data_IF_334148615254
#
_entry.id   IF_334148615254
#
_cell.length_a   1.000
_cell.length_b   1.000
_cell.length_c   1.000
_cell.angle_alpha   90.00
_cell.angle_beta   90.00
_cell.angle_gamma   90.00
#
_symmetry.space_group_name_H-M   'P 1'
#
loop_
_entity.id
_entity.type
_entity.pdbx_description
1 polymer ?
#
# COMPACT_ATOMS: atom_id res chain seq x y z
N UNK A 1 -22.60 -6.94 -2.07
CA UNK A 1 -22.55 -6.58 -3.20
C UNK A 1 -21.39 -5.60 -3.20
N UNK A 2 -20.37 -5.53 -3.32
CA UNK A 2 -19.55 -4.09 -3.25
C UNK A 2 -19.52 -3.64 -4.66
N UNK A 3 -20.08 -2.20 -4.49
CA UNK A 3 -20.01 -1.23 -5.56
C UNK A 3 -18.91 -0.46 -5.62
N UNK A 4 -17.82 -0.56 -6.76
CA UNK A 4 -16.77 0.19 -6.88
C UNK A 4 -17.11 0.96 -7.73
N UNK A 5 -17.42 2.51 -7.32
CA UNK A 5 -16.94 3.73 -7.91
C UNK A 5 -15.73 4.07 -8.19
N UNK A 6 -15.30 3.98 -9.58
CA UNK A 6 -13.91 4.57 -10.09
C UNK A 6 -13.92 5.69 -10.64
N UNK A 7 -12.44 6.22 -10.03
CA UNK A 7 -12.07 7.64 -10.63
C UNK A 7 -11.16 7.50 -11.55
N UNK A 8 -11.12 7.56 -12.75
CA UNK A 8 -10.09 7.30 -13.16
C UNK A 8 -9.60 8.69 -13.85
N UNK A 9 -8.23 9.29 -14.01
CA UNK A 9 -7.44 10.32 -14.67
C UNK A 9 -6.26 9.28 -15.57
N UNK A 10 -6.03 10.70 -16.74
CA UNK A 10 -4.73 10.25 -17.95
C UNK A 10 -3.77 10.18 -17.07
N UNK A 11 -2.72 9.36 -16.24
CA UNK A 11 -2.47 8.71 -16.20
C UNK A 11 -2.16 8.01 -14.57
N UNK A 12 -3.60 8.46 -14.17
CA UNK A 12 -3.58 7.91 -12.41
C UNK A 12 -5.05 7.52 -12.60
N UNK A 13 -5.00 5.85 -12.15
CA UNK A 13 -5.98 5.29 -11.81
C UNK A 13 -6.54 5.56 -10.55
N UNK A 14 -7.46 6.02 -9.65
CA UNK A 14 -8.06 5.95 -8.52
C UNK A 14 -9.38 5.23 -8.20
N UNK A 15 -10.24 4.34 -7.19
CA UNK A 15 -10.80 3.51 -7.04
C UNK A 15 -11.04 4.15 -5.59
N UNK A 16 -12.12 4.80 -5.49
CA UNK A 16 -13.06 4.56 -3.67
C UNK A 16 -14.03 3.32 -3.91
N UNK A 17 -13.30 2.28 -2.79
CA UNK A 17 -14.43 0.85 -2.59
C UNK A 17 -15.12 1.28 -1.03
N UNK A 18 -16.63 1.49 -1.26
CA UNK A 18 -17.44 1.36 -0.13
C UNK A 18 -18.44 0.13 -0.66
N UNK A 19 -17.77 -0.14 0.98
CA UNK A 19 -18.98 -1.44 0.93
C UNK A 19 -20.64 -0.41 2.22
N UNK A 20 -21.29 -0.62 0.95
CA UNK A 20 -22.82 0.08 1.86
C UNK A 20 -23.14 -0.43 3.32
N UNK A 21 -23.24 0.06 4.30
CA UNK A 21 -24.23 0.25 5.71
C UNK A 21 -23.56 1.35 6.46
N UNK A 22 -24.65 1.92 6.76
CA UNK A 22 -25.08 3.41 7.25
C UNK A 22 -24.00 3.89 8.67
N UNK A 23 -24.48 5.50 8.50
CA UNK A 23 -23.73 5.78 9.30
C UNK A 23 -24.23 5.86 11.09
N UNK A 24 -22.83 5.80 11.86
CA UNK A 24 -23.60 6.29 13.24
C UNK A 24 -22.53 7.13 13.39
N UNK A 25 -22.55 8.29 14.32
CA UNK A 25 -21.50 9.04 14.46
C UNK A 25 -21.37 8.98 16.05
N UNK A 26 -20.40 9.02 16.18
CA UNK A 26 -19.70 9.48 17.84
C UNK A 26 -18.59 10.49 18.05
N UNK A 27 -18.52 11.02 19.03
CA UNK A 27 -17.97 12.28 18.96
C UNK A 27 -16.47 12.47 19.87
N UNK A 28 -16.03 13.43 19.86
CA UNK A 28 -14.66 13.51 20.46
C UNK A 28 -14.61 13.23 21.51
N UNK A 29 -13.02 12.73 22.36
CA UNK A 29 -12.84 12.89 23.44
C UNK A 29 -11.14 13.58 23.61
N UNK A 30 -10.87 14.80 23.80
CA UNK A 30 -9.13 15.15 24.14
C UNK A 30 -8.60 14.70 25.20
N UNK A 31 -7.19 14.33 24.67
CA UNK A 31 -5.80 13.87 25.53
C UNK A 31 -5.28 14.46 25.43
N UNK A 32 -4.81 15.06 26.91
CA UNK A 32 -3.48 15.91 27.51
C UNK A 32 -2.21 15.42 27.40
N UNK A 33 -1.05 16.77 26.82
CA UNK A 33 0.02 15.82 26.57
C UNK A 33 1.00 16.23 28.37
N UNK A 34 1.59 15.35 28.79
CA UNK A 34 2.82 15.73 29.69
C UNK A 34 3.85 15.66 28.92
N UNK A 35 4.78 16.50 29.27
CA UNK A 35 6.51 16.32 28.72
C UNK A 35 7.51 15.73 29.86
N UNK A 36 8.12 15.09 29.90
CA UNK A 36 9.75 15.30 30.77
C UNK A 36 10.44 15.63 29.97
N UNK A 37 11.45 16.78 30.33
CA UNK A 37 12.57 16.89 29.84
C UNK A 37 14.06 16.46 30.21
N UNK A 38 15.00 16.04 29.61
CA UNK A 38 16.12 16.19 29.97
C UNK A 38 16.93 14.83 28.89
N UNK A 39 17.66 15.34 27.76
CA UNK A 39 18.51 14.84 26.80
C UNK A 39 19.64 15.38 26.63
N UNK A 40 21.02 14.66 26.58
CA UNK A 40 21.73 14.54 26.31
C UNK A 40 22.64 15.12 25.79
N UNK A 41 23.89 16.02 25.53
CA UNK A 41 24.62 17.00 24.68
C UNK A 41 24.77 16.18 23.49
N UNK A 42 25.33 14.87 23.21
CA UNK A 42 24.55 14.14 22.42
C UNK A 42 23.54 14.00 21.36
N UNK A 43 22.63 14.23 22.40
CA UNK A 43 20.85 14.06 21.46
C UNK A 43 20.43 15.54 20.65
N UNK A 44 21.14 16.39 21.56
CA UNK A 44 21.21 18.01 20.99
C UNK A 44 21.80 18.11 19.22
N UNK A 45 23.10 17.34 19.71
CA UNK A 45 23.82 17.65 18.40
C UNK A 45 23.13 16.44 17.38
N UNK A 46 22.67 15.64 17.75
CA UNK A 46 21.58 14.91 16.46
C UNK A 46 20.41 15.47 16.19
N UNK A 47 19.56 15.91 17.14
CA UNK A 47 18.55 16.82 16.53
C UNK A 47 19.01 17.76 15.65
N UNK A 48 19.96 18.73 16.48
CA UNK A 48 20.32 19.92 15.39
C UNK A 48 20.53 19.27 13.70
N UNK A 49 21.34 18.11 13.73
CA UNK A 49 21.70 17.87 12.53
C UNK A 49 20.42 17.16 11.87
N UNK A 50 19.66 16.58 12.18
CA UNK A 50 18.35 15.90 11.82
C UNK A 50 17.19 17.38 11.47
N UNK A 51 17.55 18.69 12.12
CA UNK A 51 17.29 20.10 11.70
C UNK A 51 17.84 20.07 10.66
N UNK A 52 18.69 20.51 10.47
CA UNK A 52 19.42 21.30 9.40
C UNK A 52 19.56 20.18 8.40
N UNK A 53 19.26 18.92 7.99
CA UNK A 53 18.69 18.25 6.86
C UNK A 53 17.16 18.14 6.75
N UNK A 54 16.30 18.27 7.74
CA UNK A 54 14.95 18.81 7.15
C UNK A 54 14.46 19.85 6.30
N UNK A 55 15.53 20.99 7.10
CA UNK A 55 15.41 21.81 5.98
C UNK A 55 15.65 22.10 4.57
N UNK A 56 15.80 20.99 4.07
CA UNK A 56 16.27 21.13 2.87
C UNK A 56 15.16 20.22 2.45
N UNK A 57 14.47 19.04 2.98
CA UNK A 57 13.07 18.43 1.90
C UNK A 57 12.07 19.58 2.22
N UNK A 58 11.02 18.43 1.32
CA UNK A 58 9.78 18.66 1.34
C UNK A 58 9.14 18.71 2.09
N UNK A 59 8.10 19.87 2.20
CA UNK A 59 7.03 19.72 3.87
C UNK A 59 6.02 18.58 3.17
N UNK A 60 6.01 17.76 3.86
CA UNK A 60 4.70 16.75 3.93
C UNK A 60 3.28 17.43 4.10
N UNK A 61 2.60 17.04 2.88
CA UNK A 61 1.16 17.54 2.84
C UNK A 61 0.32 16.72 2.52
N UNK A 62 -0.50 16.50 4.30
CA UNK A 62 -1.62 15.63 4.21
C UNK A 62 -2.73 15.25 2.93
N UNK A 63 -2.91 14.50 2.50
CA UNK A 63 -4.01 14.30 1.32
C UNK A 63 -5.47 15.15 2.16
N UNK A 64 -6.72 15.86 2.14
CA UNK A 64 -7.41 15.84 2.52
C UNK A 64 -8.56 15.06 2.53
N UNK A 65 -9.17 14.52 3.96
CA UNK A 65 -9.72 13.46 4.28
C UNK A 65 -9.35 12.10 3.96
N UNK A 66 -8.17 11.72 3.92
CA UNK A 66 -7.56 10.64 4.15
C UNK A 66 -6.50 10.41 5.40
N UNK A 67 -7.21 9.79 6.51
CA UNK A 67 -6.56 9.35 7.53
C UNK A 67 -5.54 8.64 7.67
N UNK A 68 -4.97 7.33 6.69
CA UNK A 68 -3.87 6.65 7.04
C UNK A 68 -3.79 6.67 5.35
N UNK A 69 -2.74 6.59 4.96
CA UNK A 69 -1.87 5.99 3.70
C UNK A 69 -0.77 5.16 3.52
N UNK A 70 -1.36 4.20 2.94
CA UNK A 70 -0.37 2.80 2.72
C UNK A 70 -0.15 2.71 1.66
N UNK A 71 1.18 2.55 1.47
CA UNK A 71 2.09 2.10 -0.05
C UNK A 71 2.19 0.69 0.55
N UNK A 72 1.76 0.28 -1.15
CA UNK A 72 2.69 -1.59 -2.00
C UNK A 72 3.56 -0.84 -2.61
N UNK A 73 5.02 -1.40 -2.55
CA UNK A 73 5.92 -1.50 -3.06
C UNK A 73 6.89 -2.42 -3.55
N UNK A 74 7.44 -2.54 -4.41
CA UNK A 74 8.60 -3.75 -4.76
C UNK A 74 9.41 -3.11 -5.27
N UNK A 75 10.63 -4.01 -5.04
CA UNK A 75 11.82 -3.60 -5.56
C UNK A 75 12.01 -3.98 -7.47
N UNK A 76 11.18 -4.57 -7.74
CA UNK A 76 11.75 -5.31 -9.08
C UNK A 76 10.03 -5.36 -9.81
N UNK A 77 9.65 -5.25 -11.03
CA UNK A 77 8.51 -5.80 -11.50
C UNK A 77 8.20 -6.98 -11.87
N UNK A 78 7.11 -7.59 -12.03
CA UNK A 78 6.36 -8.85 -12.37
C UNK A 78 6.00 -9.47 -10.76
N UNK A 79 6.44 -8.89 -9.71
CA UNK A 79 6.62 -9.90 -8.17
C UNK A 79 4.85 -9.52 -8.05
N UNK A 80 4.21 -9.01 -8.79
CA UNK A 80 2.61 -9.25 -8.22
C UNK A 80 2.65 -7.84 -7.60
N UNK A 81 2.87 -7.06 -7.79
CA UNK A 81 3.03 -5.75 -6.34
C UNK A 81 1.42 -5.17 -6.28
N UNK A 82 0.99 -4.76 -8.26
CA UNK A 82 -0.66 -4.68 -8.36
C UNK A 82 -1.73 -5.79 -8.03
N UNK A 83 -1.32 -6.38 -7.98
CA UNK A 83 -2.47 -7.43 -7.56
C UNK A 83 -2.29 -7.70 -5.84
N UNK A 84 -1.58 -7.60 -5.34
CA UNK A 84 -1.24 -7.52 -3.98
C UNK A 84 -1.88 -6.56 -3.88
N UNK A 85 -1.92 -5.03 -4.12
CA UNK A 85 -2.54 -3.98 -3.47
C UNK A 85 -3.74 -3.84 -3.78
N UNK A 86 -4.58 -4.04 -4.62
CA UNK A 86 -5.97 -4.54 -5.47
C UNK A 86 -6.34 -5.39 -4.08
N UNK A 87 -5.99 -6.43 -3.91
CA UNK A 87 -6.42 -7.25 -3.04
C UNK A 87 -6.15 -7.34 -1.19
N UNK A 88 -5.14 -5.80 -0.77
CA UNK A 88 -5.11 -5.70 0.28
C UNK A 88 -5.92 -5.03 0.51
N UNK A 89 -6.29 -3.62 -0.58
CA UNK A 89 -7.86 -2.31 -0.37
C UNK A 89 -8.81 -3.17 -0.24
N UNK A 90 -9.11 -4.33 -0.82
CA UNK A 90 -10.59 -5.02 -0.86
C UNK A 90 -10.40 -5.81 0.36
N UNK A 91 -9.22 -6.41 0.41
CA UNK A 91 -9.36 -7.27 2.07
C UNK A 91 -9.70 -6.04 3.37
N UNK A 92 -8.82 -5.04 3.18
CA UNK A 92 -9.10 -3.86 4.54
C UNK A 92 -10.84 -4.13 4.26
N UNK A 93 -11.06 -3.41 3.37
CA UNK A 93 -12.09 -3.23 2.94
C UNK A 93 -13.51 -3.78 3.64
N UNK A 94 -13.10 -5.37 2.99
CA UNK A 94 -13.76 -6.83 3.96
C UNK A 94 -13.63 -6.86 5.49
N UNK A 95 -12.43 -6.59 5.92
CA UNK A 95 -12.02 -6.56 7.23
C UNK A 95 -12.87 -5.92 8.30
N UNK A 96 -13.49 -4.87 7.92
CA UNK A 96 -14.69 -3.43 8.79
C UNK A 96 -15.47 -2.46 7.56
N UNK A 97 -16.70 -3.35 7.35
CA UNK A 97 -17.64 -2.97 6.89
C UNK A 97 -17.96 -1.36 7.11
N UNK A 98 -17.20 -0.82 8.35
CA UNK A 98 -17.46 0.84 8.10
C UNK A 98 -16.54 1.62 7.92
N UNK A 99 -15.04 1.10 7.61
CA UNK A 99 -14.15 1.93 6.72
C UNK A 99 -14.55 1.79 5.23
N UNK A 100 -13.51 3.39 5.18
CA UNK A 100 -14.11 3.72 3.84
C UNK A 100 -12.66 3.64 2.89
N UNK A 101 -12.49 2.94 2.05
CA UNK A 101 -10.82 2.65 1.40
C UNK A 101 -10.79 2.98 0.24
N UNK A 102 -9.92 3.83 -0.03
CA UNK A 102 -9.24 4.51 -1.55
C UNK A 102 -8.18 3.26 -1.85
N UNK A 103 -8.51 3.27 -3.62
CA UNK A 103 -7.02 2.50 -3.99
C UNK A 103 -6.55 3.83 -5.03
N UNK A 104 -5.35 3.81 -5.11
CA UNK A 104 -4.52 4.97 -5.80
C UNK A 104 -3.68 3.56 -6.87
N UNK A 105 -3.86 3.71 -8.29
CA UNK A 105 -2.54 2.99 -9.60
C UNK A 105 -1.75 4.39 -9.49
N UNK A 106 -0.06 4.55 -8.78
CA UNK A 106 0.74 5.18 -8.91
C UNK A 106 1.58 4.85 -10.03
N UNK A 107 1.54 3.72 -10.93
CA UNK A 107 2.62 3.36 -11.79
C UNK A 107 1.90 3.65 -12.88
N UNK A 108 1.99 4.98 -13.78
CA UNK A 108 1.38 5.44 -14.88
C UNK A 108 2.23 5.46 -16.10
N UNK A 109 2.97 4.21 -16.27
CA UNK A 109 3.69 3.44 -17.03
C UNK A 109 3.01 2.61 -17.81
N UNK A 110 2.69 1.78 -16.53
CA UNK A 110 2.01 0.51 -16.79
C UNK A 110 0.55 0.16 -15.70
N UNK A 111 -0.59 0.94 -15.71
CA UNK A 111 -1.65 0.89 -15.07
C UNK A 111 -2.30 -0.41 -15.19
N UNK A 112 -2.65 -1.10 -14.26
CA UNK A 112 -3.40 -2.14 -13.98
C UNK A 112 -4.82 -2.84 -13.30
N UNK A 113 -4.75 -1.53 -12.45
CA UNK A 113 -6.12 -1.67 -11.53
C UNK A 113 -7.22 -1.34 -12.00
N UNK A 114 -7.16 -0.41 -13.37
CA UNK A 114 -8.95 -0.45 -14.35
C UNK A 114 -9.11 -1.87 -14.68
N UNK A 115 -8.43 -2.59 -15.67
CA UNK A 115 -8.27 -3.63 -15.72
C UNK A 115 -9.23 -4.81 -14.62
N UNK A 116 -8.01 -4.69 -13.33
CA UNK A 116 -8.31 -5.95 -12.43
C UNK A 116 -9.80 -5.41 -11.16
N UNK A 117 -9.70 -3.96 -11.58
CA UNK A 117 -11.18 -3.83 -10.89
C UNK A 117 -12.94 -3.83 -11.51
N UNK A 118 -11.95 -4.16 -13.01
CA UNK A 118 -13.32 -3.51 -14.36
C UNK A 118 -13.88 -2.34 -14.24
N UNK A 119 -12.91 -0.90 -14.51
CA UNK A 119 -13.21 0.11 -14.45
C UNK A 119 -13.15 0.08 -15.86
N UNK A 120 -14.75 1.21 -15.98
CA UNK A 120 -14.61 1.39 -17.75
C UNK A 120 -15.03 3.02 -17.38
N UNK A 121 -15.19 3.33 -18.38
CA UNK A 121 -14.78 5.30 -18.85
C UNK A 121 -13.71 5.92 -18.54
N UNK A 122 -14.16 7.39 -18.66
CA UNK A 122 -13.22 8.02 -18.52
C UNK A 122 -13.28 8.56 -16.89
N UNK A 123 -11.65 9.09 -16.50
CA UNK A 123 -12.21 9.38 -15.20
C UNK A 123 -12.83 10.82 -14.38
N UNK A 124 -13.42 10.57 -13.54
CA UNK A 124 -14.09 12.16 -13.23
C UNK A 124 -12.66 12.76 -12.48
N UNK A 125 -12.71 13.99 -13.24
CA UNK A 125 -12.29 15.15 -12.51
C UNK A 125 -12.67 15.92 -11.59
N UNK A 126 -12.04 16.26 -10.65
CA UNK A 126 -12.72 17.41 -9.45
C UNK A 126 -12.09 19.16 -10.14
N UNK A 127 -13.85 19.67 -10.10
CA UNK A 127 -14.15 21.01 -9.91
C UNK A 127 -13.02 21.97 -9.79
N UNK A 128 -12.63 21.40 -8.73
CA UNK A 128 -11.62 22.57 -8.16
C UNK A 128 -10.27 22.78 -8.86
N UNK A 129 -10.16 23.68 -9.78
CA UNK A 129 -9.11 24.14 -10.78
C UNK A 129 -8.42 24.99 -10.11
N UNK A 130 -7.57 24.55 -8.41
CA UNK A 130 -6.63 25.39 -8.45
C UNK A 130 -5.49 24.46 -8.71
N UNK A 131 -4.71 24.69 -10.13
CA UNK A 131 -3.51 24.58 -11.20
C UNK A 131 -2.53 25.69 -10.73
N UNK A 132 -1.74 24.91 -9.43
CA UNK A 132 -0.61 25.71 -9.22
C UNK A 132 0.38 24.67 -10.00
N UNK A 133 1.29 25.74 -10.77
CA UNK A 133 2.35 25.47 -11.84
C UNK A 133 3.16 24.59 -11.73
N UNK A 134 3.34 24.13 -10.39
CA UNK A 134 4.46 23.14 -10.18
C UNK A 134 3.76 21.91 -10.20
N UNK A 135 4.63 20.99 -11.23
CA UNK A 135 4.09 19.33 -11.87
C UNK A 135 4.67 18.66 -10.50
N UNK A 136 4.52 19.07 -8.95
CA UNK A 136 4.75 18.31 -7.66
C UNK A 136 3.39 18.26 -7.11
N UNK A 137 2.34 18.85 -7.61
CA UNK A 137 0.90 18.73 -6.69
C UNK A 137 0.06 17.90 -7.20
N UNK A 138 0.48 17.49 -8.54
CA UNK A 138 -0.89 16.46 -8.63
C UNK A 138 -1.33 15.56 -8.15
N UNK A 139 -1.56 14.83 -7.29
CA UNK A 139 -1.78 14.02 -6.52
C UNK A 139 -2.81 14.69 -5.29
N UNK A 140 -2.59 15.93 -4.81
CA UNK A 140 -3.45 16.70 -3.82
C UNK A 140 -4.60 17.24 -4.19
N UNK A 141 -4.19 17.97 -5.56
CA UNK A 141 -5.38 18.83 -6.14
C UNK A 141 -6.68 18.31 -6.94
N UNK A 142 -6.09 16.87 -7.44
CA UNK A 142 -7.10 16.16 -8.77
C UNK A 142 -8.08 15.11 -8.10
N UNK A 143 -7.82 14.51 -7.31
CA UNK A 143 -8.70 14.06 -6.84
C UNK A 143 -9.53 14.21 -5.19
N UNK A 144 -10.85 14.22 -5.50
CA UNK A 144 -11.57 14.52 -4.38
C UNK A 144 -11.76 13.11 -3.81
N UNK A 145 -11.11 12.44 -2.95
CA UNK A 145 -10.92 11.29 -2.13
C UNK A 145 -12.61 10.99 -0.99
N UNK A 146 -12.58 12.54 -0.78
CA UNK A 146 -13.82 12.74 0.35
C UNK A 146 -13.03 12.12 2.26
N UNK A 147 -14.02 11.59 2.65
CA UNK A 147 -13.28 11.07 3.74
C UNK A 147 -12.94 9.33 3.55
N UNK A 148 -11.78 9.11 3.78
CA UNK A 148 -11.23 7.63 3.70
C UNK A 148 -10.36 7.50 4.62
N UNK A 149 -11.13 6.25 5.79
CA UNK A 149 -10.05 5.83 6.68
C UNK A 149 -8.82 5.46 6.02
N UNK A 150 -8.28 4.72 4.74
CA UNK A 150 -7.73 4.53 4.43
C UNK A 150 -7.30 4.61 2.75
N UNK A 151 -6.24 5.27 2.32
CA UNK A 151 -5.58 5.16 1.11
C UNK A 151 -4.79 4.05 0.70
N UNK A 152 -4.91 3.16 -0.21
CA UNK A 152 -3.85 2.09 -0.50
C UNK A 152 -3.37 2.71 -2.12
N UNK A 153 -2.01 2.99 -1.89
CA UNK A 153 -1.27 3.57 -3.22
C UNK A 153 -0.59 2.58 -3.83
N UNK A 154 -0.46 1.65 -5.17
CA UNK A 154 -0.06 1.08 -5.94
C UNK A 154 1.60 1.59 -6.41
N UNK A 155 2.40 1.73 -6.25
CA UNK A 155 3.60 2.44 -6.35
C UNK A 155 4.40 1.71 -7.64
N UNK A 156 4.81 2.66 -8.60
CA UNK A 156 5.65 2.24 -9.27
C UNK A 156 6.87 1.28 -9.04
N UNK A 157 7.20 0.21 -10.05
CA UNK A 157 8.56 -0.83 -9.43
C UNK A 157 9.75 -0.19 -9.27
N UNK A 158 10.27 -0.86 -8.24
CA UNK A 158 11.95 -0.21 -8.29
C UNK A 158 12.03 0.91 -7.24
N UNK A 159 13.16 1.22 -7.29
CA UNK A 159 13.43 2.54 -6.40
C UNK A 159 13.97 4.06 -6.92
N UNK A 160 12.74 4.30 -7.84
CA UNK A 160 13.17 5.21 -8.73
C UNK A 160 12.88 6.46 -7.70
N UNK A 161 12.79 8.03 -8.93
CA UNK A 161 12.31 9.15 -8.31
C UNK A 161 10.96 9.39 -8.28
N UNK A 162 10.12 8.53 -8.45
CA UNK A 162 8.58 8.83 -8.42
C UNK A 162 8.60 7.94 -7.04
N UNK A 163 8.69 7.18 -6.62
CA UNK A 163 8.96 6.42 -5.26
C UNK A 163 9.38 7.41 -4.42
N UNK A 164 10.08 8.06 -4.84
CA UNK A 164 11.07 9.21 -3.40
C UNK A 164 10.33 10.31 -3.03
N UNK A 165 9.68 10.86 -4.54
CA UNK A 165 8.88 12.29 -4.77
C UNK A 165 7.68 11.83 -3.73
N UNK A 166 7.00 10.78 -3.88
CA UNK A 166 5.41 10.56 -3.35
C UNK A 166 5.88 10.49 -1.66
N UNK A 167 7.16 9.38 -1.54
CA UNK A 167 7.60 9.68 -0.16
C UNK A 167 7.66 11.05 0.35
N UNK A 168 7.82 11.97 -0.27
CA UNK A 168 8.81 12.69 0.38
C UNK A 168 7.87 14.22 0.66
N UNK A 169 6.65 13.56 0.17
CA UNK A 169 5.67 14.58 -0.38
C UNK A 169 3.97 14.65 0.30
N UNK A 170 4.02 12.78 0.64
CA UNK A 170 2.73 12.44 1.67
C UNK A 170 3.12 12.15 2.74
N UNK A 171 2.44 12.28 3.97
CA UNK A 171 2.89 11.48 5.25
C UNK A 171 2.41 9.82 4.80
N UNK A 172 3.37 9.08 4.85
CA UNK A 172 2.87 7.72 4.77
C UNK A 172 2.59 7.38 5.90
N UNK A 173 1.41 6.33 6.39
CA UNK A 173 1.27 5.90 7.72
C UNK A 173 1.87 4.34 7.44
N UNK A 174 2.21 3.35 6.51
CA UNK A 174 3.52 2.25 6.52
C UNK A 174 3.40 2.21 5.32
N UNK A 175 4.37 1.51 4.76
CA UNK A 175 4.67 0.54 3.58
C UNK A 175 4.89 -0.71 3.67
N UNK A 176 4.59 -1.37 2.73
CA UNK A 176 4.36 -2.55 2.53
C UNK A 176 5.23 -3.28 1.19
N UNK A 177 5.96 -4.36 1.49
CA UNK A 177 7.07 -4.91 0.51
C UNK A 177 6.74 -5.76 0.02
N UNK A 178 6.17 -6.11 -1.06
CA UNK A 178 6.13 -7.34 -1.88
C UNK A 178 7.10 -7.65 -2.76
N UNK A 179 7.59 -8.91 -2.43
CA UNK A 179 8.84 -9.67 -2.92
C UNK A 179 8.22 -10.77 -3.29
N UNK A 180 8.96 -12.27 -4.22
CA UNK A 180 9.00 -12.98 -4.41
C UNK A 180 10.52 -13.99 -3.56
N UNK A 181 9.81 -15.05 -3.36
CA UNK A 181 11.21 -16.04 -2.70
C UNK A 181 12.53 -16.11 -3.39
N UNK A 182 12.74 -15.35 -4.95
CA UNK A 182 13.89 -15.58 -5.62
C UNK A 182 14.95 -14.29 -5.23
N UNK A 183 16.42 -14.85 -4.80
CA UNK A 183 17.15 -13.73 -4.63
C UNK A 183 17.51 -13.15 -5.28
N UNK A 184 17.39 -12.09 -6.71
CA UNK A 184 17.23 -11.22 -7.17
C UNK A 184 16.21 -10.51 -6.86
N UNK A 185 14.96 -10.92 -6.79
CA UNK A 185 13.32 -10.09 -5.93
C UNK A 185 14.35 -9.58 -4.59
N UNK A 186 14.53 -9.94 -3.83
CA UNK A 186 14.91 -10.49 -2.25
C UNK A 186 15.83 -9.30 -2.36
N UNK A 187 17.14 -9.40 -3.29
CA UNK A 187 18.20 -8.11 -3.15
C UNK A 187 17.40 -6.63 -3.58
N UNK A 188 16.48 -6.31 -4.27
CA UNK A 188 16.08 -5.20 -4.65
C UNK A 188 14.81 -4.82 -3.72
N UNK A 189 14.04 -5.77 -2.96
CA UNK A 189 13.30 -5.59 -2.17
C UNK A 189 13.92 -5.05 -0.74
N UNK A 190 15.26 -5.44 -0.58
CA UNK A 190 15.75 -4.98 0.80
C UNK A 190 16.32 -3.45 0.10
N UNK A 191 16.69 -3.34 -1.00
CA UNK A 191 16.92 -1.70 -1.36
C UNK A 191 15.61 -0.58 -1.27
N UNK A 192 14.46 -1.32 -1.59
CA UNK A 192 13.19 -0.49 -1.48
C UNK A 192 13.05 -0.76 -0.09
N UNK A 193 12.98 -1.45 0.82
CA UNK A 193 12.88 -0.76 2.16
C UNK A 193 13.83 -0.41 2.78
N UNK A 194 15.19 -0.18 2.24
CA UNK A 194 16.27 0.75 2.88
C UNK A 194 15.95 1.97 2.54
N UNK A 195 14.97 2.22 1.40
CA UNK A 195 14.88 3.51 1.01
C UNK A 195 13.64 4.05 1.73
N UNK A 196 12.77 3.35 2.06
CA UNK A 196 11.81 3.66 2.92
C UNK A 196 12.04 4.31 4.32
N UNK A 197 12.93 3.37 4.56
CA UNK A 197 13.64 4.11 5.88
C UNK A 197 14.69 4.96 6.32
N UNK A 198 15.11 5.07 4.76
CA UNK A 198 16.00 6.78 4.89
C UNK A 198 14.98 7.83 4.40
N UNK A 199 13.89 7.80 4.64
CA UNK A 199 13.13 8.60 4.13
C UNK A 199 11.50 8.62 5.41
N UNK A 200 12.30 7.93 6.48
CA UNK A 200 11.45 7.93 7.98
C UNK A 200 10.05 7.46 7.31
N UNK A 201 9.36 6.55 7.04
CA UNK A 201 8.41 5.86 6.34
C UNK A 201 8.81 4.54 6.76
N UNK A 202 7.77 4.06 7.30
CA UNK A 202 7.58 2.85 8.47
C UNK A 202 7.44 1.39 7.46
N UNK A 203 8.46 0.87 7.48
CA UNK A 203 7.89 -0.49 6.60
C UNK A 203 7.41 -1.31 7.97
N UNK A 204 5.94 -1.84 7.39
CA UNK A 204 5.16 -2.64 8.47
C UNK A 204 5.48 -4.13 8.09
N UNK A 205 6.12 -4.41 6.90
CA UNK A 205 7.10 -6.15 6.71
C UNK A 205 6.65 -6.21 5.27
N UNK A 206 7.04 -7.14 5.47
CA UNK A 206 7.35 -7.61 3.73
C UNK A 206 5.97 -8.77 3.18
N UNK A 207 5.50 -8.94 2.47
CA UNK A 207 4.37 -9.85 1.56
C UNK A 207 5.19 -10.83 0.70
N UNK A 208 5.44 -12.36 1.31
CA UNK A 208 6.26 -13.24 0.04
C UNK A 208 4.64 -13.68 -0.86
N UNK A 209 5.07 -12.92 -1.63
CA UNK A 209 4.00 -13.71 -3.12
C UNK A 209 4.99 -14.45 -3.61
N UNK A 210 3.99 -15.70 -4.63
CA UNK A 210 4.77 -16.58 -5.17
C UNK A 210 5.53 -17.84 -4.65
N UNK A 211 4.78 -17.70 -2.90
CA UNK A 211 5.56 -18.64 -2.10
C UNK A 211 5.66 -19.86 -2.56
N UNK A 212 4.68 -20.77 -2.87
CA UNK A 212 4.55 -22.16 -2.83
C UNK A 212 3.42 -22.40 -4.54
N UNK A 213 3.87 -23.20 -5.13
CA UNK A 213 3.03 -23.64 -6.27
C UNK A 213 1.92 -24.74 -5.71
N UNK A 214 1.15 -24.59 -5.72
CA UNK A 214 0.02 -25.78 -5.56
C UNK A 214 -0.48 -26.52 -6.83
N UNK A 215 -0.11 -27.76 -7.29
CA UNK A 215 -0.76 -28.22 -8.53
C UNK A 215 -2.39 -28.42 -8.13
N UNK A 216 -3.39 -27.98 -9.28
CA UNK A 216 -4.50 -27.91 -9.53
C UNK A 216 -5.05 -29.45 -9.88
N UNK A 217 -4.33 -30.45 -9.76
CA UNK A 217 -4.85 -32.34 -9.95
C UNK A 217 -4.31 -32.87 -8.98
N UNK A 218 -3.16 -32.58 -7.95
CA UNK A 218 -2.94 -33.23 -7.11
C UNK A 218 -2.58 -32.65 -5.76
N UNK A 219 -2.93 -31.31 -5.78
CA UNK A 219 -2.35 -30.99 -4.85
C UNK A 219 -0.71 -31.10 -3.87
N UNK A 220 0.53 -31.39 -4.71
CA UNK A 220 1.29 -31.41 -4.72
C UNK A 220 1.72 -29.79 -4.67
N UNK A 221 2.64 -29.41 -3.29
CA UNK A 221 3.60 -28.20 -3.52
C UNK A 221 4.48 -27.98 -3.22
N UNK A 222 4.97 -27.43 -4.55
CA UNK A 222 6.73 -26.87 -4.95
C UNK A 222 6.75 -25.59 -4.94
N UNK A 223 8.06 -25.24 -3.81
CA UNK A 223 8.43 -23.94 -3.86
C UNK A 223 9.63 -24.04 -5.40
N UNK A 224 8.73 -23.40 -6.20
CA UNK A 224 9.27 -22.83 -7.38
C UNK A 224 10.49 -21.95 -7.44
N UNK A 225 10.42 -20.75 -6.68
CA UNK A 225 11.12 -19.79 -6.53
C UNK A 225 11.79 -20.01 -5.38
N UNK A 226 12.29 -21.07 -4.38
CA UNK A 226 12.71 -21.05 -3.23
C UNK A 226 12.04 -20.97 -1.81
N UNK A 227 12.25 -21.62 -0.87
CA UNK A 227 11.38 -21.75 0.57
C UNK A 227 11.72 -20.27 1.29
N UNK A 228 13.26 -20.01 1.41
CA UNK A 228 13.33 -19.53 2.69
C UNK A 228 14.51 -18.46 2.76
N UNK A 229 14.38 -17.85 1.53
CA UNK A 229 14.84 -15.98 1.31
C UNK A 229 14.28 -14.97 2.04
N UNK A 230 12.95 -15.33 1.76
CA UNK A 230 12.15 -14.14 2.32
C UNK A 230 12.37 -13.69 3.89
N UNK A 231 11.83 -14.80 4.71
CA UNK A 231 12.76 -15.22 5.72
C UNK A 231 13.95 -14.63 6.25
N UNK A 232 14.58 -15.15 5.61
CA UNK A 232 16.53 -14.57 6.19
C UNK A 232 16.58 -13.46 5.77
N UNK A 233 15.80 -12.86 4.38
CA UNK A 233 15.90 -10.99 4.16
C UNK A 233 15.13 -10.41 5.73
N UNK A 234 13.90 -10.77 5.91
CA UNK A 234 13.02 -10.81 6.70
C UNK A 234 14.03 -10.76 8.13
N UNK A 235 14.26 -11.06 8.45
CA UNK A 235 15.42 -11.32 9.62
C UNK A 235 16.49 -10.69 9.99
N UNK A 236 17.49 -10.56 8.76
CA UNK A 236 17.85 -9.83 8.34
C UNK A 236 18.07 -7.80 8.71
N UNK A 237 17.07 -7.65 7.99
CA UNK A 237 16.33 -6.29 8.00
C UNK A 237 15.67 -5.84 9.64
N UNK A 238 15.81 -7.23 10.00
CA UNK A 238 14.29 -6.85 11.31
C UNK A 238 13.03 -6.11 10.91
N UNK A 239 12.45 -7.33 10.16
CA UNK A 239 11.20 -6.79 9.37
C UNK A 239 10.77 -8.05 9.72
N UNK A 240 9.30 -7.97 9.40
CA UNK A 240 8.46 -8.73 10.03
C UNK A 240 7.85 -9.61 8.44
N UNK A 241 7.60 -10.93 8.46
CA UNK A 241 6.99 -11.35 7.22
C UNK A 241 5.35 -11.28 7.59
N UNK A 242 4.55 -10.44 7.17
CA UNK A 242 3.15 -10.32 6.68
C UNK A 242 2.49 -11.43 6.60
N UNK A 243 2.61 -12.17 5.30
CA UNK A 243 2.08 -13.06 4.85
C UNK A 243 2.58 -13.87 3.63
N UNK A 244 2.01 -15.09 3.86
CA UNK A 244 2.75 -15.59 2.21
C UNK A 244 1.63 -16.13 1.35
N UNK A 245 2.05 -15.50 -0.04
CA UNK A 245 0.80 -15.79 -0.75
C UNK A 245 1.15 -16.73 -2.61
N UNK A 246 0.33 -17.70 -2.20
CA UNK A 246 0.87 -18.95 -3.08
C UNK A 246 0.31 -18.84 -4.63
N UNK A 247 1.42 -18.89 -5.63
CA UNK A 247 1.38 -19.17 -6.73
C UNK A 247 -0.17 -19.81 -7.03
N UNK A 248 -0.71 -19.05 -7.51
CA UNK A 248 -2.52 -19.86 -7.65
C UNK A 248 -2.61 -19.63 -9.10
N UNK A 249 -3.81 -20.34 -10.04
CA UNK A 249 -4.17 -19.73 -10.66
C UNK A 249 -5.43 -19.26 -10.56
N UNK A 250 -6.52 -19.16 -9.71
CA UNK A 250 -7.77 -18.58 -9.12
C UNK A 250 -7.20 -16.84 -9.22
N UNK A 251 -5.97 -16.80 -8.47
CA UNK A 251 -5.75 -15.06 -8.31
C UNK A 251 -5.46 -14.42 -9.73
N UNK A 252 -4.78 -15.34 -10.37
CA UNK A 252 -4.52 -14.34 -11.96
C UNK A 252 -6.07 -14.47 -12.56
N UNK A 253 -7.16 -15.46 -12.68
CA UNK A 253 -8.17 -15.73 -13.46
C UNK A 253 -9.24 -14.52 -12.92
N UNK A 254 -9.12 -14.30 -11.29
CA UNK A 254 -9.98 -13.64 -10.73
C UNK A 254 -9.73 -11.90 -10.90
N UNK A 255 -8.63 -11.67 -11.11
CA UNK A 255 -7.72 -10.05 -11.65
C UNK A 255 -8.33 -10.40 -12.78
N UNK A 256 -7.82 -10.90 -13.85
CA UNK A 256 -7.90 -10.93 -14.99
C UNK A 256 -9.48 -10.42 -15.71
N UNK A 257 -10.26 -10.86 -15.02
CA UNK A 257 -11.84 -11.30 -15.09
C UNK A 257 -12.45 -9.84 -14.20
N UNK A 258 -11.55 -8.78 -13.98
CA UNK A 258 -11.75 -7.77 -13.09
C UNK A 258 -13.09 -7.65 -11.81
N UNK A 259 -12.33 -9.28 -10.86
CA UNK A 259 -13.16 -9.51 -10.04
C UNK A 259 -11.89 -9.96 -8.92
N UNK A 260 -11.46 -9.63 -8.58
CA UNK A 260 -10.33 -10.08 -7.42
C UNK A 260 -10.70 -10.89 -6.08
N UNK A 261 -9.73 -11.96 -5.87
CA UNK A 261 -10.22 -13.11 -5.58
C UNK A 261 -10.69 -13.00 -4.15
N UNK A 262 -10.26 -11.78 -3.25
CA UNK A 262 -11.18 -11.31 -1.90
C UNK A 262 -12.61 -11.39 -2.03
N UNK A 263 -12.91 -10.65 -3.60
CA UNK A 263 -14.62 -10.67 -3.72
C UNK A 263 -15.40 -11.60 -4.26
N UNK A 264 -14.21 -12.54 -5.24
CA UNK A 264 -15.32 -13.55 -5.90
C UNK A 264 -14.85 -14.41 -5.53
N UNK A 265 -14.33 -14.97 -4.51
CA UNK A 265 -13.81 -16.60 -3.34
C UNK A 265 -13.77 -16.03 -2.20
N UNK A 266 -14.40 -15.36 -0.97
CA UNK A 266 -13.36 -14.86 0.15
C UNK A 266 -13.88 -16.16 0.72
N UNK A 267 -14.30 -17.09 1.14
CA UNK A 267 -13.90 -18.02 1.41
C UNK A 267 -12.73 -18.72 0.79
N UNK A 268 -12.00 -19.10 0.01
CA UNK A 268 -10.79 -19.98 -0.89
C UNK A 268 -9.37 -19.36 0.50
N UNK A 269 -8.50 -20.08 0.01
CA UNK A 269 -7.10 -19.61 0.82
C UNK A 269 -6.71 -18.70 0.53
N UNK A 270 -6.74 -18.15 -0.39
CA UNK A 270 -5.89 -16.83 -1.46
C UNK A 270 -6.24 -16.22 -1.22
N UNK A 271 -7.71 -15.62 -0.62
CA UNK A 271 -8.38 -14.43 -0.25
C UNK A 271 -8.26 -14.66 1.19
N UNK A 272 -8.37 -15.24 1.95
CA UNK A 272 -7.90 -15.80 3.46
C UNK A 272 -6.61 -15.42 3.82
N UNK A 273 -5.64 -15.46 3.11
CA UNK A 273 -4.31 -14.79 3.02
C UNK A 273 -4.30 -13.64 3.05
N UNK A 274 -4.54 -12.65 1.95
CA UNK A 274 -4.72 -11.38 1.39
C UNK A 274 -5.75 -10.84 2.96
N UNK A 275 -6.79 -11.29 3.61
CA UNK A 275 -7.49 -10.72 4.27
C UNK A 275 -6.68 -10.82 5.87
N UNK A 276 -5.85 -11.89 5.62
CA UNK A 276 -5.02 -12.12 7.10
C UNK A 276 -3.92 -11.09 7.05
N UNK A 277 -3.42 -10.76 6.15
CA UNK A 277 -2.13 -9.66 6.03
C UNK A 277 -3.20 -8.56 6.16
N UNK A 278 -3.84 -7.76 5.66
CA UNK A 278 -4.95 -6.43 5.86
C UNK A 278 -4.53 -6.61 7.04
N UNK A 279 -5.71 -7.86 7.89
CA UNK A 279 -5.90 -7.53 9.23
C UNK A 279 -4.82 -7.07 10.44
N UNK A 280 -3.59 -7.74 9.96
CA UNK A 280 -1.93 -7.60 10.52
C UNK A 280 -1.93 -5.36 10.25
N UNK A 281 -1.36 -5.25 9.19
CA UNK A 281 -1.49 -4.00 8.13
C UNK A 281 -2.56 -3.06 9.19
N UNK A 282 -3.49 -3.32 9.27
CA UNK A 282 -4.70 -2.76 10.49
C UNK A 282 -3.86 -2.20 11.65
N UNK A 283 -4.08 -3.55 12.37
CA UNK A 283 -3.56 -3.71 13.50
C UNK A 283 -2.00 -3.42 14.15
N UNK A 284 -1.13 -2.80 12.79
CA UNK A 284 -0.13 -1.97 12.56
C UNK A 284 0.01 -0.47 13.13
N UNK A 285 -0.86 -0.42 11.68
CA UNK A 285 -1.36 1.31 11.64
C UNK A 285 -2.25 2.13 13.01
N UNK A 286 -2.71 1.19 13.80
CA UNK A 286 -3.75 1.28 15.02
C UNK A 286 -2.80 1.85 16.23
N UNK A 287 -1.70 1.22 15.89
CA UNK A 287 -1.08 1.28 17.30
C UNK A 287 -0.26 2.91 17.12
#
# INVERSE_FOLDING_TARGET
>A
MAAARGLVMSGLNAVRVRTCLQRCRRDAVSAVSFSSAAGSREEKVKSRQAEMMAHGLPKLKPIPGVMHVLVVASGKGGVGKSTTAVNLALGIAASDHVKSVGLLDADVYGPSIPRMMNLKGNPEVSDSREFDDSSRQLWNSVVDWGELDYLVIDMPPGTGDVQLSISQNIPISGAVIVSTPQDIALLDARRGAEMFQKVNVPVLGLVQNMSVFRCPKCDHKTHIFGADGAQQLATAMGLDILGDIPLHINIRETCDLGKPVVVSDPESNEAKAYMGIAQQIISRISK
#
